data_IF_871592064331
#
_entry.id   IF_871592064331
#
_cell.length_a   1.000
_cell.length_b   1.000
_cell.length_c   1.000
_cell.angle_alpha   90.00
_cell.angle_beta   90.00
_cell.angle_gamma   90.00
#
_symmetry.space_group_name_H-M   'P 1'
#
loop_
_entity.id
_entity.type
_entity.pdbx_description
1 polymer ?
#
# COMPACT_ATOMS: atom_id res chain seq x y z
N UNK A 1 7.84 24.53 34.12
CA UNK A 1 7.08 24.36 32.88
C UNK A 1 5.73 24.63 33.31
N UNK A 2 5.36 25.61 32.46
CA UNK A 2 3.97 26.17 32.90
C UNK A 2 3.33 25.43 32.01
N UNK A 3 1.44 25.77 31.97
CA UNK A 3 0.48 25.04 31.88
C UNK A 3 0.34 24.55 29.66
N UNK A 4 1.11 25.84 29.29
CA UNK A 4 0.88 26.30 27.74
C UNK A 4 2.00 25.08 27.97
N UNK A 5 3.40 25.05 27.82
CA UNK A 5 4.57 23.96 27.75
C UNK A 5 3.89 22.66 27.85
N UNK A 6 3.03 22.38 28.89
CA UNK A 6 2.69 21.03 29.03
C UNK A 6 1.81 20.47 27.77
N UNK A 7 1.33 21.50 27.57
CA UNK A 7 -0.12 21.43 26.69
C UNK A 7 0.84 20.85 25.03
N UNK A 8 1.84 21.58 24.63
CA UNK A 8 2.60 21.12 23.73
C UNK A 8 3.78 20.42 23.78
N UNK A 9 4.26 19.63 24.70
CA UNK A 9 4.57 18.40 24.94
C UNK A 9 4.03 17.58 24.82
N UNK A 10 2.82 17.21 25.08
CA UNK A 10 1.90 16.05 25.17
C UNK A 10 1.61 16.20 23.95
N UNK A 11 0.92 17.27 22.85
CA UNK A 11 0.54 17.47 21.72
C UNK A 11 1.75 16.94 20.61
N UNK A 12 3.15 17.00 20.95
CA UNK A 12 3.59 16.76 20.20
C UNK A 12 4.51 15.02 20.23
N UNK A 13 3.91 14.40 21.72
CA UNK A 13 4.11 12.93 21.92
C UNK A 13 3.18 12.35 21.60
N UNK A 14 1.92 12.45 21.09
CA UNK A 14 0.64 11.88 20.69
C UNK A 14 1.18 12.00 19.24
N UNK A 15 1.56 12.76 18.31
CA UNK A 15 2.03 13.06 16.99
C UNK A 15 3.10 12.08 16.69
N UNK A 16 4.26 12.17 17.56
CA UNK A 16 5.29 11.09 17.63
C UNK A 16 5.04 9.56 17.59
N UNK A 17 3.67 9.21 18.43
CA UNK A 17 3.64 7.81 19.01
C UNK A 17 2.39 7.51 17.97
N UNK A 18 1.43 8.51 17.60
CA UNK A 18 0.91 7.97 16.15
C UNK A 18 1.29 7.54 14.91
N UNK A 19 2.69 8.54 14.63
CA UNK A 19 3.54 8.29 13.58
C UNK A 19 4.51 7.02 13.53
N UNK A 20 4.82 6.76 14.89
CA UNK A 20 5.94 5.41 15.12
C UNK A 20 4.65 4.03 15.20
N UNK A 21 3.30 4.17 15.65
CA UNK A 21 2.88 2.92 15.51
C UNK A 21 2.25 2.80 14.16
N UNK A 22 1.54 4.09 13.09
CA UNK A 22 1.20 3.47 11.75
C UNK A 22 2.62 3.21 11.21
N UNK A 23 3.91 3.44 11.04
CA UNK A 23 4.91 2.90 10.34
C UNK A 23 5.53 1.77 10.63
N UNK A 24 5.10 1.44 12.53
CA UNK A 24 5.34 0.04 13.13
C UNK A 24 4.79 -0.80 12.16
N UNK A 25 2.96 -0.85 12.55
CA UNK A 25 2.34 -1.76 11.97
C UNK A 25 2.13 -1.83 10.57
N UNK A 26 2.66 -0.62 9.25
CA UNK A 26 2.84 -0.79 7.54
C UNK A 26 4.33 -1.09 7.42
N UNK A 27 5.27 -0.74 8.14
CA UNK A 27 6.29 -2.32 7.70
C UNK A 27 6.70 -3.48 8.69
N UNK A 28 6.62 -3.51 9.79
CA UNK A 28 6.96 -4.55 10.75
C UNK A 28 5.61 -5.66 10.80
N UNK A 29 4.43 -5.21 10.55
CA UNK A 29 3.44 -6.09 10.96
C UNK A 29 3.01 -6.66 9.46
N UNK A 30 3.66 -6.08 8.10
CA UNK A 30 3.21 -6.73 6.83
C UNK A 30 4.24 -7.53 6.21
N UNK A 31 3.68 -7.90 5.01
CA UNK A 31 4.75 -8.13 3.78
C UNK A 31 4.74 -6.98 2.61
N UNK A 32 5.64 -5.83 2.96
CA UNK A 32 6.16 -5.02 2.13
C UNK A 32 6.89 -5.26 0.80
N UNK A 33 6.42 -4.84 -0.20
CA UNK A 33 7.41 -5.26 -1.37
C UNK A 33 7.64 -3.40 -1.74
N UNK A 34 8.56 -3.51 -2.77
CA UNK A 34 9.18 -2.27 -3.84
C UNK A 34 8.51 -2.07 -4.76
N UNK A 35 7.71 -1.26 -5.08
CA UNK A 35 7.06 -1.54 -6.46
C UNK A 35 8.23 -0.19 -7.33
N UNK A 36 8.99 -0.51 -8.27
CA UNK A 36 9.64 0.42 -8.92
C UNK A 36 7.95 1.24 -9.73
N UNK A 37 7.64 2.36 -9.39
CA UNK A 37 6.94 3.06 -10.43
C UNK A 37 7.33 4.23 -11.53
N UNK A 38 6.47 3.83 -12.54
CA UNK A 38 7.14 5.12 -13.65
C UNK A 38 7.12 6.30 -13.46
N UNK A 39 7.17 7.33 -13.60
CA UNK A 39 6.89 8.85 -13.19
C UNK A 39 6.30 9.50 -14.73
N UNK A 40 5.94 10.40 -14.82
CA UNK A 40 5.39 11.31 -16.11
C UNK A 40 6.65 11.97 -16.89
N UNK A 41 7.71 12.29 -15.92
CA UNK A 41 9.39 12.73 -16.40
C UNK A 41 9.92 11.56 -16.62
N UNK A 42 9.63 10.36 -16.90
CA UNK A 42 10.04 9.29 -17.45
C UNK A 42 11.24 8.50 -16.68
N UNK A 43 11.49 9.12 -15.25
CA UNK A 43 12.11 8.57 -14.19
C UNK A 43 11.52 7.50 -13.58
N UNK A 44 12.11 7.00 -12.58
CA UNK A 44 11.55 5.75 -12.06
C UNK A 44 11.54 5.96 -10.03
N UNK A 45 9.92 6.02 -9.33
CA UNK A 45 10.11 6.09 -8.04
C UNK A 45 9.62 4.30 -7.56
N UNK A 46 10.43 4.72 -6.32
CA UNK A 46 10.21 3.49 -5.31
C UNK A 46 9.56 3.92 -4.58
N UNK A 47 8.14 3.08 -4.60
CA UNK A 47 6.94 2.72 -3.64
C UNK A 47 7.08 1.17 -2.58
N UNK A 48 7.01 1.77 -1.52
CA UNK A 48 6.76 0.60 -0.57
C UNK A 48 5.58 0.35 -0.78
N UNK A 49 4.59 -0.82 -0.79
CA UNK A 49 3.55 -1.08 -0.80
C UNK A 49 3.24 -2.76 -0.38
N UNK A 50 1.70 -3.05 -0.30
CA UNK A 50 1.84 -4.64 0.68
C UNK A 50 1.17 -5.15 -0.29
N UNK A 51 1.53 -6.22 -0.56
CA UNK A 51 1.21 -7.81 -1.15
C UNK A 51 0.32 -8.48 -1.23
N UNK A 52 -0.67 -9.01 -1.44
CA UNK A 52 -1.21 -10.17 -1.76
C UNK A 52 -0.91 -11.46 -2.63
N UNK A 53 -1.17 -12.35 -2.30
CA UNK A 53 -1.35 -13.68 -3.70
C UNK A 53 -2.11 -14.79 -3.32
N UNK A 54 -2.51 -15.10 -4.37
CA UNK A 54 -3.87 -15.85 -4.34
C UNK A 54 -3.75 -16.20 -5.85
N UNK A 55 -3.97 -18.02 -6.55
CA UNK A 55 -3.97 -18.40 -7.60
C UNK A 55 -2.76 -17.88 -8.53
N UNK A 56 -1.19 -18.02 -8.31
CA UNK A 56 -0.23 -17.99 -8.42
C UNK A 56 0.03 -16.64 -9.24
N UNK A 57 -0.70 -15.50 -9.00
CA UNK A 57 -1.24 -14.44 -9.16
C UNK A 57 -0.92 -13.41 -7.84
N UNK A 58 -0.55 -11.85 -8.09
CA UNK A 58 -0.38 -11.28 -6.64
C UNK A 58 -1.49 -10.30 -7.37
N UNK A 59 -1.49 -9.25 -5.78
CA UNK A 59 -2.05 -7.61 -6.47
C UNK A 59 -1.27 -7.11 -5.23
N UNK A 60 -1.30 -5.31 -5.69
CA UNK A 60 -1.19 -4.63 -4.80
C UNK A 60 -2.09 -3.46 -4.90
N UNK A 61 -1.62 -2.39 -4.29
CA UNK A 61 -3.02 -1.38 -4.52
C UNK A 61 -2.69 0.00 -4.72
N UNK A 62 -3.04 0.95 -5.00
CA UNK A 62 -3.13 2.27 -5.31
C UNK A 62 -3.81 2.92 -5.35
N UNK A 63 -3.88 4.13 -4.51
CA UNK A 63 -4.87 4.63 -3.88
C UNK A 63 -5.69 5.52 -5.09
N UNK A 64 -4.79 5.70 -5.89
CA UNK A 64 -5.82 6.91 -7.02
C UNK A 64 -5.62 6.34 -8.72
N UNK A 65 -6.78 5.80 -8.42
CA UNK A 65 -7.34 5.31 -10.07
C UNK A 65 -6.97 6.08 -10.90
N UNK A 66 -6.75 7.37 -10.74
CA UNK A 66 -6.66 8.50 -12.02
C UNK A 66 -4.99 8.64 -12.12
N UNK A 67 -4.48 7.91 -11.36
CA UNK A 67 -2.88 8.23 -11.52
C UNK A 67 -2.26 7.87 -13.06
N UNK A 68 -1.64 9.28 -13.22
CA UNK A 68 -0.78 8.49 -14.52
C UNK A 68 -0.42 7.26 -14.76
N UNK A 69 0.37 6.64 -13.88
CA UNK A 69 1.38 5.03 -13.94
C UNK A 69 0.18 3.84 -14.11
N UNK A 70 -1.09 4.11 -13.39
CA UNK A 70 -2.71 3.40 -13.37
C UNK A 70 -3.19 3.07 -14.91
N UNK A 71 -3.21 4.57 -15.19
CA UNK A 71 -3.70 4.85 -17.05
C UNK A 71 -3.00 4.23 -18.07
N UNK A 72 -1.20 4.28 -17.96
CA UNK A 72 -0.46 3.30 -18.83
C UNK A 72 -0.41 1.95 -18.68
N UNK A 73 -1.23 1.28 -17.86
CA UNK A 73 -1.15 0.06 -17.59
C UNK A 73 -1.79 -0.93 -18.80
N UNK A 74 -1.39 -1.25 -19.67
CA UNK A 74 -2.23 -2.25 -20.55
C UNK A 74 -1.91 -3.35 -20.82
N UNK A 75 -2.15 -4.11 -21.68
CA UNK A 75 -1.87 -6.10 -21.89
C UNK A 75 -0.66 -6.32 -21.41
N UNK A 76 0.55 -5.13 -22.04
CA UNK A 76 1.33 -5.29 -22.24
C UNK A 76 2.70 -5.12 -21.03
N UNK A 77 1.87 -3.95 -20.19
CA UNK A 77 2.79 -3.74 -19.24
C UNK A 77 3.81 -4.23 -18.12
N UNK A 78 4.83 -4.05 -18.03
CA UNK A 78 5.53 -4.62 -17.12
C UNK A 78 6.45 -3.38 -16.00
N UNK A 79 5.65 -4.36 -14.77
CA UNK A 79 6.39 -3.69 -13.78
C UNK A 79 7.08 -4.42 -13.00
N UNK A 80 8.23 -3.45 -12.21
CA UNK A 80 9.33 -4.56 -11.20
C UNK A 80 8.99 -3.88 -10.26
N UNK A 81 9.20 -5.42 -9.33
CA UNK A 81 8.65 -5.24 -8.19
C UNK A 81 10.31 -6.19 -7.64
N UNK A 82 10.62 -5.09 -6.04
CA UNK A 82 11.72 -5.86 -5.32
C UNK A 82 11.17 -6.86 -3.96
N UNK A 83 11.03 -8.01 -4.13
CA UNK A 83 10.81 -8.42 -2.85
C UNK A 83 11.73 -9.61 -2.49
N UNK A 84 11.74 -9.49 -1.03
CA UNK A 84 12.86 -10.28 -0.56
C UNK A 84 14.18 -9.82 -1.23
N UNK A 85 14.51 -8.57 -1.51
CA UNK A 85 15.73 -8.83 -1.87
C UNK A 85 16.28 -8.76 -3.59
N UNK A 86 15.22 -9.46 -4.02
CA UNK A 86 15.05 -9.92 -5.61
C UNK A 86 14.55 -8.81 -6.22
N UNK A 87 14.77 -9.03 -7.63
CA UNK A 87 14.11 -8.26 -8.57
C UNK A 87 13.30 -8.97 -9.49
N UNK A 88 12.07 -8.34 -9.47
CA UNK A 88 11.07 -9.26 -10.42
C UNK A 88 10.29 -8.59 -11.46
N UNK A 89 10.28 -8.93 -12.67
CA UNK A 89 9.12 -8.30 -13.78
C UNK A 89 8.06 -9.14 -13.47
N UNK A 90 6.72 -8.28 -13.96
CA UNK A 90 5.57 -8.82 -13.84
C UNK A 90 4.65 -8.41 -15.16
N UNK A 91 4.13 -8.88 -15.35
CA UNK A 91 2.68 -8.27 -16.45
C UNK A 91 1.85 -7.95 -15.50
N UNK A 92 1.37 -6.51 -15.38
CA UNK A 92 0.96 -5.26 -14.64
C UNK A 92 -0.68 -5.01 -15.04
N UNK A 93 -2.14 -5.34 -14.21
CA UNK A 93 -3.19 -4.96 -15.32
C UNK A 93 -4.06 -4.37 -14.03
N UNK A 94 -4.65 -3.18 -14.87
CA UNK A 94 -5.54 -2.56 -13.63
C UNK A 94 -6.66 -3.25 -13.36
N UNK A 95 -7.15 -3.39 -12.41
CA UNK A 95 -7.87 -4.73 -12.07
C UNK A 95 -8.98 -4.48 -11.42
N UNK A 96 -10.27 -3.40 -11.56
CA UNK A 96 -10.88 -3.32 -10.79
C UNK A 96 -12.00 -3.93 -9.70
N UNK A 97 -12.19 -5.07 -10.53
CA UNK A 97 -13.09 -5.80 -10.36
C UNK A 97 -12.74 -7.28 -9.51
N UNK A 98 -11.34 -6.78 -8.88
CA UNK A 98 -10.56 -7.27 -7.71
C UNK A 98 -10.59 -7.00 -6.46
N UNK A 99 -11.24 -6.23 -6.22
CA UNK A 99 -11.28 -4.90 -5.56
C UNK A 99 -11.35 -5.34 -4.17
N UNK A 100 -12.66 -6.07 -3.98
CA UNK A 100 -13.24 -6.74 -3.03
C UNK A 100 -11.97 -8.20 -2.58
N UNK A 101 -11.63 -8.71 -3.71
CA UNK A 101 -11.12 -10.26 -3.66
C UNK A 101 -9.04 -9.40 -3.06
N UNK A 102 -8.89 -8.36 -3.15
CA UNK A 102 -8.04 -7.65 -2.57
C UNK A 102 -7.59 -7.32 -1.27
N UNK A 103 -8.88 -6.64 -1.09
CA UNK A 103 -8.80 -6.62 0.83
C UNK A 103 -9.47 -7.78 1.58
N UNK A 104 -9.94 -8.54 0.82
CA UNK A 104 -10.06 -9.64 1.70
C UNK A 104 -9.19 -10.62 2.13
N UNK A 105 -8.24 -10.51 0.63
CA UNK A 105 -6.97 -11.28 0.64
C UNK A 105 -5.96 -10.41 2.12
N UNK A 106 -6.31 -9.49 2.06
CA UNK A 106 -5.00 -8.41 2.72
C UNK A 106 -5.28 -8.54 4.11
N UNK A 107 -6.77 -8.58 4.79
CA UNK A 107 -7.39 -8.71 5.61
C UNK A 107 -7.04 -10.24 6.20
N UNK A 108 -7.07 -11.32 5.32
CA UNK A 108 -6.45 -12.61 5.78
C UNK A 108 -4.70 -12.59 6.27
N UNK A 109 -4.31 -12.18 5.42
CA UNK A 109 -2.67 -12.16 5.27
C UNK A 109 -2.61 -11.22 6.11
N UNK A 110 -2.82 -9.89 5.97
CA UNK A 110 -2.06 -9.12 7.80
C UNK A 110 -3.04 -8.74 8.55
N UNK A 111 -3.89 -9.29 8.92
CA UNK A 111 -5.30 -9.11 9.96
C UNK A 111 -5.35 -8.29 11.06
N UNK A 112 -4.01 -8.52 11.99
CA UNK A 112 -4.30 -7.06 12.77
C UNK A 112 -3.59 -6.17 12.37
N UNK A 113 -2.61 -6.42 11.56
CA UNK A 113 -1.79 -5.08 11.16
C UNK A 113 -2.84 -4.16 10.22
N UNK A 114 -3.58 -4.92 9.41
CA UNK A 114 -4.29 -4.10 8.33
C UNK A 114 -5.71 -3.62 9.32
N UNK A 115 -6.30 -4.22 10.62
CA UNK A 115 -7.13 -3.53 11.03
C UNK A 115 -6.96 -2.58 12.00
N UNK A 116 -5.97 -2.22 12.18
CA UNK A 116 -5.38 -1.34 13.47
C UNK A 116 -4.89 -0.47 12.62
N UNK A 117 -4.24 -0.37 11.28
CA UNK A 117 -4.11 0.79 10.43
C UNK A 117 -5.55 1.74 9.63
N UNK A 118 -6.61 0.41 9.62
CA UNK A 118 -7.50 1.05 9.10
C UNK A 118 -8.39 1.91 10.41
N UNK A 119 -8.14 1.67 11.18
CA UNK A 119 -8.73 2.31 12.71
C UNK A 119 -7.85 3.25 12.85
N UNK A 120 -6.64 3.66 12.04
CA UNK A 120 -5.72 5.02 12.52
C UNK A 120 -5.90 5.82 11.34
N UNK A 121 -7.00 5.45 10.13
CA UNK A 121 -6.70 5.91 8.99
C UNK A 121 -8.48 6.41 9.33
N UNK A 122 -9.11 6.62 10.65
CA UNK A 122 -10.37 6.42 10.27
C UNK A 122 -11.06 5.72 9.59
N UNK A 123 -10.77 4.47 8.94
CA UNK A 123 -11.83 3.72 8.46
C UNK A 123 -11.97 3.86 6.65
N UNK A 124 -10.47 4.97 6.37
CA UNK A 124 -10.24 5.56 4.71
C UNK A 124 -9.79 4.01 3.94
N UNK A 125 -9.36 3.28 4.61
CA UNK A 125 -8.70 2.12 3.90
C UNK A 125 -9.39 0.99 3.91
N UNK A 126 -10.27 0.67 4.90
CA UNK A 126 -11.77 -0.05 4.54
C UNK A 126 -11.87 -0.55 3.05
N UNK A 127 -12.54 -1.75 3.33
CA UNK A 127 -13.01 -2.29 1.71
C UNK A 127 -14.34 -1.05 1.15
N UNK A 128 -15.29 -0.89 1.71
CA UNK A 128 -16.69 -0.03 1.85
C UNK A 128 -15.33 1.33 1.52
N UNK A 129 -14.95 1.97 1.96
CA UNK A 129 -14.62 3.48 1.94
C UNK A 129 -13.12 3.74 0.80
N UNK A 130 -12.52 2.46 0.51
CA UNK A 130 -11.24 2.68 -0.23
C UNK A 130 -11.48 2.51 -1.59
N UNK A 131 -11.24 3.97 -2.37
CA UNK A 131 -11.16 4.32 -3.93
C UNK A 131 -10.29 3.57 -4.60
N UNK A 132 -8.94 3.19 -3.95
CA UNK A 132 -7.82 2.23 -4.46
C UNK A 132 -8.29 1.67 -5.81
N UNK A 133 -7.15 0.81 -6.63
CA UNK A 133 -7.40 0.14 -7.84
C UNK A 133 -6.27 -0.82 -7.23
N UNK A 134 -6.84 -1.97 -7.09
CA UNK A 134 -6.03 -3.35 -7.28
C UNK A 134 -5.42 -3.28 -8.28
N UNK A 135 -3.87 -3.80 -8.78
CA UNK A 135 -2.91 -4.24 -9.98
C UNK A 135 -2.65 -5.49 -9.83
N UNK A 136 -3.15 -6.37 -10.75
CA UNK A 136 -2.89 -7.79 -10.70
C UNK A 136 -1.40 -7.99 -11.33
N UNK A 137 -0.71 -8.55 -11.37
CA UNK A 137 1.05 -8.80 -11.20
C UNK A 137 0.84 -10.29 -11.40
N UNK A 138 0.94 -10.99 -12.62
CA UNK A 138 1.07 -12.22 -13.40
C UNK A 138 2.72 -12.61 -13.71
N UNK A 139 3.33 -13.47 -12.72
CA UNK A 139 4.66 -13.79 -13.63
C UNK A 139 5.00 -13.64 -14.68
N UNK A 140 6.29 -13.00 -15.36
CA UNK A 140 6.41 -13.67 -16.84
C UNK A 140 7.81 -14.83 -16.87
#
# INVERSE_FOLDING_TARGET
>A
MNFFSKVVVVLISVVIVYGVLTLGLSELGSEVVTLVRPEVDGSNKNIRVWIVDADNKSWIEHGDSESYWIKQLSNDSELLIIREGEEKKYLAFADRDSHDLYHNLRREKYGFSDKMLDILAFGAISKENCEGIPVRLEKI
#
